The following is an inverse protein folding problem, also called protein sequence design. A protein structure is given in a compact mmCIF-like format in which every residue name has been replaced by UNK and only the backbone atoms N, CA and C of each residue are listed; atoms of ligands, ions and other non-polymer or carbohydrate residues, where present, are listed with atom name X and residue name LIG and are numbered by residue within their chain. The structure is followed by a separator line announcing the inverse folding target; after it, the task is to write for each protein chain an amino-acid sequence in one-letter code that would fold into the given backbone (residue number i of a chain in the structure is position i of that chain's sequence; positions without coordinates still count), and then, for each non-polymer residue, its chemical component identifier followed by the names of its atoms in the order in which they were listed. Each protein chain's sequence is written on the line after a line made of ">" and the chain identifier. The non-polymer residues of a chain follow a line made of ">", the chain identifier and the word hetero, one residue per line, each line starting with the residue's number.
data_IF_140391807192
#
_entry.id   IF_140391807192
#
_cell.length_a   1.000
_cell.length_b   1.000
_cell.length_c   1.000
_cell.angle_alpha   90.00
_cell.angle_beta   90.00
_cell.angle_gamma   90.00
#
_symmetry.space_group_name_H-M   'P 1'
#
loop_
_entity.id
_entity.type
_entity.pdbx_description
1 polymer ?
#
# COMPACT_ATOMS: atom_id res chain seq x y z
N UNK A 1 34.02 36.52 -29.02
CA UNK A 1 34.60 34.95 -28.00
C UNK A 1 33.66 35.75 -26.50
N UNK A 2 32.31 35.34 -26.03
CA UNK A 2 31.96 35.23 -24.62
C UNK A 2 30.26 35.42 -25.19
N UNK A 3 30.05 33.87 -25.78
CA UNK A 3 28.59 33.42 -26.19
C UNK A 3 28.31 32.00 -25.07
N UNK A 4 29.42 31.02 -25.08
CA UNK A 4 29.35 29.63 -24.97
C UNK A 4 29.48 29.27 -23.78
N UNK A 5 29.99 30.39 -22.16
CA UNK A 5 29.66 30.24 -21.16
C UNK A 5 28.07 30.02 -20.59
N UNK A 6 27.34 30.72 -21.53
CA UNK A 6 25.58 30.98 -20.84
C UNK A 6 24.98 29.76 -21.31
N UNK A 7 25.27 29.26 -22.37
CA UNK A 7 24.43 28.01 -22.95
C UNK A 7 24.76 26.67 -21.90
N UNK A 8 25.81 26.53 -21.48
CA UNK A 8 26.30 25.22 -20.14
C UNK A 8 25.71 24.89 -19.34
N UNK A 9 25.23 26.61 -18.31
CA UNK A 9 24.84 26.47 -16.89
C UNK A 9 23.23 25.82 -17.13
N UNK A 10 22.21 26.18 -18.42
CA UNK A 10 21.41 25.70 -18.53
C UNK A 10 20.91 24.64 -18.50
N UNK A 11 21.60 23.62 -19.03
CA UNK A 11 22.21 22.09 -19.27
C UNK A 11 22.08 21.51 -18.30
N UNK A 12 22.54 21.97 -17.31
CA UNK A 12 22.92 21.59 -15.91
C UNK A 12 21.13 21.50 -14.93
N UNK A 13 20.81 22.67 -14.68
CA UNK A 13 19.64 22.69 -14.02
C UNK A 13 18.73 21.71 -14.80
N UNK A 14 18.74 21.02 -16.07
CA UNK A 14 17.32 20.41 -16.82
C UNK A 14 17.45 18.95 -16.05
N UNK A 15 18.71 18.48 -15.27
CA UNK A 15 18.97 16.88 -14.47
C UNK A 15 18.56 16.75 -13.79
N UNK A 16 18.03 18.13 -12.89
CA UNK A 16 17.30 17.89 -11.99
C UNK A 16 15.80 17.99 -11.62
N UNK A 17 14.85 17.22 -12.80
CA UNK A 17 14.00 16.86 -12.74
C UNK A 17 13.67 15.38 -11.99
N UNK A 18 13.63 15.26 -10.97
CA UNK A 18 12.70 14.85 -10.05
C UNK A 18 12.47 13.64 -10.39
N UNK A 19 12.58 12.37 -10.60
CA UNK A 19 11.08 11.38 -11.16
C UNK A 19 10.56 11.42 -9.68
N UNK A 20 9.58 12.35 -10.16
CA UNK A 20 8.23 12.19 -9.13
C UNK A 20 7.49 11.13 -10.36
N UNK A 21 7.69 9.99 -10.33
CA UNK A 21 6.84 8.96 -10.96
C UNK A 21 5.86 8.55 -9.71
N UNK A 22 4.50 9.32 -9.87
CA UNK A 22 3.55 8.47 -9.37
C UNK A 22 3.32 7.06 -9.74
N UNK A 23 3.55 6.22 -8.85
CA UNK A 23 3.84 4.90 -8.60
C UNK A 23 2.33 4.19 -8.12
N UNK A 24 2.17 3.74 -9.88
CA UNK A 24 0.84 2.89 -9.74
C UNK A 24 0.69 1.71 -8.70
N UNK A 25 -0.59 1.98 -7.59
CA UNK A 25 -0.41 0.92 -6.65
C UNK A 25 -0.25 -0.61 -7.38
N UNK A 26 0.14 -1.09 -6.46
CA UNK A 26 0.02 -2.81 -6.66
C UNK A 26 -1.26 -3.51 -6.50
N UNK A 27 -1.54 -4.65 -7.64
CA UNK A 27 -2.52 -5.18 -7.97
C UNK A 27 -3.02 -5.89 -6.07
N UNK A 28 -4.33 -5.53 -5.85
CA UNK A 28 -4.26 -5.93 -4.83
C UNK A 28 -4.47 -7.43 -4.36
N UNK A 29 -4.50 -8.02 -3.83
CA UNK A 29 -4.27 -9.59 -2.98
C UNK A 29 -5.40 -9.78 -2.14
N UNK A 30 -6.08 -10.56 -2.73
CA UNK A 30 -7.69 -11.07 -2.41
C UNK A 30 -7.39 -11.75 -0.91
N UNK A 31 -7.55 -11.63 0.39
CA UNK A 31 -7.83 -12.26 1.33
C UNK A 31 -8.43 -13.52 0.92
N UNK A 32 -9.68 -13.68 0.19
CA UNK A 32 -10.57 -14.99 0.10
C UNK A 32 -11.09 -14.63 -1.34
N UNK A 33 -10.04 -15.04 -2.23
CA UNK A 33 -9.97 -15.32 -4.10
C UNK A 33 -11.27 -16.01 -3.89
N UNK A 34 -12.07 -16.73 -3.18
CA UNK A 34 -13.18 -17.57 -3.47
C UNK A 34 -14.43 -16.84 -3.00
N UNK A 35 -14.36 -15.37 -2.22
CA UNK A 35 -15.22 -15.12 -1.28
C UNK A 35 -15.20 -14.94 -0.34
N UNK A 36 -15.40 -13.50 0.62
CA UNK A 36 -15.28 -13.50 2.00
C UNK A 36 -16.32 -14.18 2.64
N UNK A 37 -15.80 -14.94 3.78
CA UNK A 37 -17.50 -14.86 5.00
C UNK A 37 -18.12 -13.90 4.94
N UNK A 38 -19.66 -14.77 5.03
CA UNK A 38 -20.43 -13.41 5.12
C UNK A 38 -20.55 -12.08 4.34
N UNK A 39 -19.96 -12.51 2.69
CA UNK A 39 -20.30 -11.25 2.10
C UNK A 39 -21.43 -11.14 1.67
N UNK A 40 -21.70 -10.06 1.45
CA UNK A 40 -22.99 -9.75 1.24
C UNK A 40 -23.36 -9.39 -0.42
N UNK A 41 -22.23 -8.81 -1.09
CA UNK A 41 -21.84 -8.93 -2.45
C UNK A 41 -20.93 -9.26 -3.06
N UNK A 42 -20.62 -8.64 -4.56
CA UNK A 42 -19.24 -8.65 -4.97
C UNK A 42 -18.61 -7.59 -5.05
N UNK A 43 -18.76 -6.20 -4.86
CA UNK A 43 -18.11 -5.22 -4.87
C UNK A 43 -16.75 -5.18 -4.41
N UNK A 44 -15.90 -3.95 -4.71
CA UNK A 44 -14.78 -4.33 -3.97
C UNK A 44 -14.72 -4.28 -2.17
N UNK A 45 -15.89 -3.32 -2.13
CA UNK A 45 -15.87 -2.93 -0.13
C UNK A 45 -16.72 -4.38 0.65
N UNK A 46 -17.24 -5.63 -0.67
CA UNK A 46 -17.15 -7.25 -0.45
C UNK A 46 -16.14 -8.03 0.01
N UNK A 47 -15.00 -7.42 -0.56
CA UNK A 47 -13.75 -8.34 -0.98
C UNK A 47 -12.52 -7.54 -0.25
N UNK A 48 -12.31 -7.74 0.83
CA UNK A 48 -11.42 -7.19 1.40
C UNK A 48 -9.61 -7.62 0.90
N UNK A 49 -8.51 -7.52 1.02
CA UNK A 49 -7.58 -7.15 0.67
C UNK A 49 -6.28 -6.69 1.21
N UNK A 50 -5.16 -7.11 0.37
CA UNK A 50 -4.13 -6.55 1.14
C UNK A 50 -3.38 -5.91 0.33
N UNK A 51 -2.74 -4.75 -0.03
CA UNK A 51 -2.19 -3.51 -1.04
C UNK A 51 -0.66 -3.64 -0.86
N UNK A 52 -0.02 -4.27 -1.53
CA UNK A 52 1.54 -4.40 -1.30
C UNK A 52 2.43 -3.15 -1.35
N UNK A 53 3.13 -2.91 -0.49
CA UNK A 53 4.41 -1.84 -0.28
C UNK A 53 5.59 -2.41 -0.57
N UNK A 54 6.51 -2.88 -1.85
CA UNK A 54 7.13 -3.74 -1.15
C UNK A 54 8.49 -2.45 -1.86
N UNK A 55 9.67 -2.77 -0.82
CA UNK A 55 10.81 -2.04 -1.27
C UNK A 55 11.13 -2.77 -2.45
N UNK A 56 12.40 -2.07 -3.26
CA UNK A 56 13.37 -2.51 -3.86
C UNK A 56 14.45 -3.63 -3.23
N UNK A 57 14.84 -4.81 -4.22
CA UNK A 57 15.37 -5.98 -3.36
C UNK A 57 16.42 -5.62 -2.72
N UNK A 58 17.15 -4.34 -3.41
CA UNK A 58 18.53 -4.11 -2.85
C UNK A 58 18.55 -3.18 -2.04
N UNK A 59 17.03 -2.71 -1.22
CA UNK A 59 17.45 -2.22 0.12
C UNK A 59 16.37 -2.98 0.97
N UNK A 60 15.65 -3.84 0.64
CA UNK A 60 14.54 -4.73 1.77
C UNK A 60 15.57 -4.97 2.94
N UNK A 61 15.20 -4.91 3.76
CA UNK A 61 15.22 -5.03 5.38
C UNK A 61 14.74 -6.45 5.67
N UNK A 62 13.97 -6.67 5.15
CA UNK A 62 13.13 -8.49 5.76
C UNK A 62 12.10 -8.44 6.87
N UNK A 63 11.65 -7.05 6.65
CA UNK A 63 10.64 -6.49 8.26
C UNK A 63 9.49 -6.29 7.04
N UNK A 64 8.22 -7.03 7.78
CA UNK A 64 7.30 -6.58 6.99
C UNK A 64 6.03 -5.94 7.86
N UNK A 65 5.09 -5.18 7.71
CA UNK A 65 3.87 -4.44 8.37
C UNK A 65 2.71 -4.27 7.83
N UNK A 66 2.05 -4.67 8.56
CA UNK A 66 0.25 -4.58 8.18
C UNK A 66 -0.07 -3.62 8.61
N UNK A 67 -0.46 -2.37 7.74
CA UNK A 67 -1.13 -1.14 7.95
C UNK A 67 -2.44 -1.54 7.74
N UNK A 68 -3.17 -1.05 8.90
CA UNK A 68 -4.63 -0.92 8.97
C UNK A 68 -5.00 0.52 9.43
N UNK A 69 -5.79 1.22 8.60
CA UNK A 69 -6.16 2.59 8.54
C UNK A 69 -7.19 2.38 9.23
N UNK A 70 -7.36 3.67 10.41
CA UNK A 70 -8.54 4.07 10.80
C UNK A 70 -9.62 4.41 10.08
N UNK A 71 -10.61 5.59 10.77
CA UNK A 71 -12.10 5.80 10.29
C UNK A 71 -13.66 5.47 10.84
N UNK A 72 -13.20 4.80 12.17
CA UNK A 72 -14.30 4.47 13.00
C UNK A 72 -15.63 3.38 12.15
N UNK A 73 -14.61 2.17 11.10
CA UNK A 73 -15.38 1.71 10.60
C UNK A 73 -16.51 1.48 10.08
N UNK A 74 -16.57 3.12 9.72
CA UNK A 74 -17.28 3.61 8.52
C UNK A 74 -16.70 4.22 6.89
N UNK A 75 -15.08 4.29 6.88
CA UNK A 75 -14.88 4.74 6.17
C UNK A 75 -13.00 3.79 6.36
N UNK A 76 -12.21 4.30 5.83
CA UNK A 76 -10.88 4.00 5.90
C UNK A 76 -10.16 5.02 5.51
N UNK A 77 -9.61 6.07 6.63
CA UNK A 77 -8.77 6.94 6.30
C UNK A 77 -7.32 6.60 5.32
N UNK A 78 -7.55 6.31 3.94
CA UNK A 78 -6.56 5.47 3.00
C UNK A 78 -5.03 6.24 2.94
N UNK A 79 -5.58 7.70 2.43
CA UNK A 79 -5.05 8.56 2.30
C UNK A 79 -3.36 8.17 3.28
N UNK A 80 -3.87 9.13 4.49
CA UNK A 80 -2.98 9.95 5.89
C UNK A 80 -2.86 8.70 6.49
N UNK A 81 -3.31 7.60 6.65
CA UNK A 81 -3.14 6.26 7.63
C UNK A 81 -2.59 5.54 6.81
N UNK A 82 -3.38 5.09 5.53
CA UNK A 82 -2.80 4.08 4.79
C UNK A 82 -1.69 4.48 3.53
N UNK A 83 -1.55 4.95 3.07
CA UNK A 83 -0.74 5.07 1.66
C UNK A 83 0.63 6.09 2.11
N UNK A 84 0.20 6.93 2.88
CA UNK A 84 1.78 8.12 2.95
C UNK A 84 2.31 7.11 4.33
N UNK A 85 1.92 6.33 5.07
CA UNK A 85 2.58 5.26 5.92
C UNK A 85 2.94 4.18 5.39
N UNK A 86 2.29 3.41 4.92
CA UNK A 86 2.69 2.46 3.49
C UNK A 86 4.13 2.90 2.80
N UNK A 87 4.04 4.06 2.09
CA UNK A 87 5.27 4.42 0.92
C UNK A 87 6.47 4.71 2.74
N UNK A 88 6.03 5.48 3.20
CA UNK A 88 7.16 5.88 4.12
C UNK A 88 7.51 4.57 4.53
N UNK A 89 6.81 3.48 5.51
CA UNK A 89 7.44 2.28 5.84
C UNK A 89 8.49 1.54 4.34
N UNK A 90 7.86 1.45 3.03
CA UNK A 90 8.75 1.21 1.66
C UNK A 90 10.20 1.97 1.51
N UNK A 91 10.29 3.20 2.16
CA UNK A 91 11.26 4.28 1.74
C UNK A 91 12.37 3.28 2.95
N UNK A 92 12.33 2.74 4.09
CA UNK A 92 12.70 2.72 4.84
C UNK A 92 13.19 1.18 5.17
N UNK A 93 12.55 0.46 3.56
CA UNK A 93 13.39 -0.74 3.02
C UNK A 93 12.28 -1.86 3.87
N UNK A 94 11.00 -1.46 4.60
CA UNK A 94 10.26 -2.21 5.33
C UNK A 94 9.13 -2.48 4.30
N UNK A 95 8.59 -3.45 4.01
CA UNK A 95 7.64 -4.16 3.06
C UNK A 95 6.48 -3.92 4.19
N UNK A 96 5.26 -3.18 3.49
CA UNK A 96 4.15 -2.60 4.00
C UNK A 96 3.03 -3.16 2.95
N UNK A 97 1.68 -3.25 4.09
CA UNK A 97 0.72 -4.53 3.07
C UNK A 97 -0.49 -3.44 4.23
N UNK A 98 -1.40 -2.73 2.96
CA UNK A 98 -2.35 -2.09 3.57
C UNK A 98 -3.21 -2.73 3.46
N UNK A 99 -4.12 -2.88 4.38
CA UNK A 99 -5.11 -3.59 4.33
C UNK A 99 -6.67 -2.79 4.23
N UNK A 100 -7.26 -3.45 3.55
CA UNK A 100 -8.89 -2.93 2.70
C UNK A 100 -9.46 -4.02 3.78
N UNK A 101 -9.92 -3.83 4.55
CA UNK A 101 -10.74 -4.42 5.70
C UNK A 101 -12.41 -4.27 5.23
N UNK A 102 -13.12 -4.67 5.28
CA UNK A 102 -14.58 -4.89 5.52
C UNK A 102 -15.29 -3.61 6.49
N UNK A 103 -16.35 -3.11 6.34
CA UNK A 103 -16.98 -1.86 6.85
C UNK A 103 -18.66 -2.03 7.30
N UNK A 104 -18.68 -1.08 8.25
CA UNK A 104 -20.34 -0.78 8.19
C UNK A 104 -20.75 0.11 7.44
N UNK A 105 -22.32 -0.26 7.06
CA UNK A 105 -23.11 -0.71 7.76
C UNK A 105 -23.33 -2.35 7.46
N UNK A 106 -22.54 -2.74 6.24
CA UNK A 106 -23.29 -3.88 5.64
C UNK A 106 -21.81 -5.34 6.46
N UNK A 107 -21.25 -5.19 7.17
CA UNK A 107 -20.64 -5.72 7.99
C UNK A 107 -20.41 -5.26 9.50
N UNK A 108 -20.08 -5.98 10.34
CA UNK A 108 -19.65 -6.46 11.84
C UNK A 108 -18.69 -6.16 12.52
N UNK A 109 -18.20 -6.45 13.49
CA UNK A 109 -17.47 -6.71 14.80
C UNK A 109 -16.54 -8.24 14.37
N UNK A 110 -17.17 -8.74 13.91
CA UNK A 110 -16.27 -10.20 13.61
C UNK A 110 -15.70 -10.46 12.09
N UNK A 111 -16.03 -9.83 11.34
CA UNK A 111 -15.83 -9.37 10.05
C UNK A 111 -14.32 -8.85 9.77
N UNK A 112 -14.11 -7.38 10.26
CA UNK A 112 -13.57 -6.71 9.91
C UNK A 112 -12.12 -7.48 11.12
N UNK A 113 -12.58 -7.87 12.00
CA UNK A 113 -11.47 -8.45 12.77
C UNK A 113 -11.23 -10.08 12.21
N UNK A 114 -11.89 -10.64 11.32
CA UNK A 114 -11.09 -11.77 10.86
C UNK A 114 -10.49 -11.31 9.80
N UNK A 115 -10.68 -10.35 8.95
CA UNK A 115 -9.87 -9.92 7.42
C UNK A 115 -8.64 -9.09 8.26
N UNK A 116 -8.27 -8.40 9.64
CA UNK A 116 -7.18 -8.57 10.03
C UNK A 116 -6.48 -9.54 10.40
N UNK A 117 -6.93 -10.90 11.00
CA UNK A 117 -6.77 -11.67 11.17
C UNK A 117 -5.50 -12.70 9.88
N UNK A 118 -7.07 -12.32 8.70
CA UNK A 118 -6.34 -13.04 7.63
C UNK A 118 -5.80 -12.59 7.21
N UNK A 119 -5.25 -11.16 6.96
CA UNK A 119 -4.10 -10.82 6.56
C UNK A 119 -2.54 -10.78 7.28
N UNK A 120 -2.72 -10.62 8.18
CA UNK A 120 -1.36 -11.48 9.26
C UNK A 120 -1.15 -12.54 8.75
N UNK A 121 -2.15 -13.88 8.84
CA UNK A 121 -1.61 -14.44 8.41
C UNK A 121 -1.12 -14.76 6.92
N UNK A 122 -1.77 -14.42 5.98
CA UNK A 122 -1.37 -14.61 4.72
C UNK A 122 0.21 -14.07 4.72
N UNK A 123 0.32 -12.97 5.43
CA UNK A 123 1.84 -12.40 5.66
C UNK A 123 2.40 -12.91 6.23
N UNK A 124 2.40 -14.12 6.99
CA UNK A 124 3.42 -15.00 7.71
C UNK A 124 3.58 -16.21 7.06
N UNK A 125 2.48 -16.63 6.47
CA UNK A 125 2.68 -17.69 5.54
C UNK A 125 3.85 -16.99 3.81
N UNK A 126 3.83 -16.48 3.77
CA UNK A 126 4.71 -16.23 2.43
C UNK A 126 5.86 -14.86 3.13
N UNK A 127 5.79 -15.81 4.05
CA UNK A 127 7.53 -14.74 4.88
C UNK A 127 8.38 -14.23 4.02
N UNK A 128 8.87 -16.16 3.14
CA UNK A 128 9.62 -16.38 2.38
C UNK A 128 9.66 -15.88 0.87
N UNK A 129 8.93 -15.07 0.71
CA UNK A 129 8.90 -14.31 -0.76
C UNK A 129 9.50 -12.76 -0.47
#
# INVERSE_FOLDING_TARGET
>A
MKSSVFFLTIVMMAFYSTNLCAQALAKPILLWPSGAPDATGDSDEDKPALIPFIPEANVRNGAAVLVIPGGGFTIRAVDHEGVLVAQWLKSKGITAFLLRYRLRPLYERKDWLLDSQRGMQYIRAHASE
#
